data_IF_736898456404
#
_entry.id   IF_736898456404
#
_cell.length_a   1.000
_cell.length_b   1.000
_cell.length_c   1.000
_cell.angle_alpha   90.00
_cell.angle_beta   90.00
_cell.angle_gamma   90.00
#
_symmetry.space_group_name_H-M   'P 1'
#
loop_
_entity.id
_entity.type
_entity.pdbx_description
1 polymer ?
#
# COMPACT_ATOMS: atom_id res chain seq x y z
N UNK A 1 -52.46 -28.65 42.21
CA UNK A 1 -53.55 -28.21 41.76
C UNK A 1 -53.24 -27.73 39.71
N UNK A 2 -53.18 -28.64 39.48
CA UNK A 2 -53.99 -28.71 38.03
C UNK A 2 -54.10 -27.57 37.37
N UNK A 3 -54.19 -27.25 36.14
CA UNK A 3 -54.58 -28.34 34.76
C UNK A 3 -53.75 -27.81 33.68
N UNK A 4 -53.40 -29.21 32.97
CA UNK A 4 -53.12 -29.54 31.61
C UNK A 4 -54.46 -28.92 30.52
N UNK A 5 -54.15 -28.13 29.58
CA UNK A 5 -55.04 -28.26 28.05
C UNK A 5 -54.31 -28.76 27.17
N UNK A 6 -54.24 -29.91 26.85
CA UNK A 6 -53.69 -30.37 25.38
C UNK A 6 -54.49 -29.84 23.96
N UNK A 7 -54.11 -29.69 22.96
CA UNK A 7 -55.28 -29.22 21.93
C UNK A 7 -54.48 -30.09 20.63
N UNK A 8 -54.83 -31.08 20.52
CA UNK A 8 -54.33 -31.82 19.29
C UNK A 8 -54.94 -30.92 17.93
N UNK A 9 -54.56 -31.04 16.69
CA UNK A 9 -55.10 -30.51 15.34
C UNK A 9 -54.07 -30.94 14.03
N UNK A 10 -54.63 -31.63 13.76
CA UNK A 10 -54.65 -31.94 12.20
C UNK A 10 -53.25 -31.51 11.65
N UNK A 11 -52.49 -33.10 10.93
CA UNK A 11 -52.06 -32.72 9.48
C UNK A 11 -52.65 -32.91 8.25
N UNK A 12 -51.95 -32.07 7.18
CA UNK A 12 -52.55 -32.23 6.17
C UNK A 12 -51.15 -32.17 4.84
N UNK A 13 -50.85 -33.32 4.63
CA UNK A 13 -50.32 -33.67 3.70
C UNK A 13 -50.63 -33.60 2.39
N UNK A 14 -49.44 -32.56 1.72
CA UNK A 14 -49.93 -32.01 0.41
C UNK A 14 -48.41 -31.99 -0.43
N UNK A 15 -48.21 -33.12 -0.73
CA UNK A 15 -47.44 -33.87 -1.97
C UNK A 15 -47.18 -32.80 -3.13
N UNK A 16 -46.42 -31.96 -3.43
CA UNK A 16 -45.99 -31.30 -4.77
C UNK A 16 -45.70 -32.20 -5.79
N UNK A 17 -46.39 -31.79 -7.12
CA UNK A 17 -46.00 -32.81 -8.36
C UNK A 17 -44.34 -32.16 -8.50
N UNK A 18 -43.92 -33.25 -9.14
CA UNK A 18 -42.40 -33.18 -10.18
C UNK A 18 -43.15 -32.60 -11.29
N UNK A 19 -42.78 -31.44 -11.26
CA UNK A 19 -42.33 -30.86 -13.12
C UNK A 19 -41.16 -30.53 -13.16
N UNK A 20 -40.90 -31.57 -14.22
CA UNK A 20 -39.20 -31.63 -14.82
C UNK A 20 -39.08 -30.31 -15.81
N UNK A 21 -38.77 -29.28 -15.29
CA UNK A 21 -38.13 -28.03 -16.58
C UNK A 21 -36.80 -28.39 -16.55
N UNK A 22 -36.46 -28.85 -17.42
CA UNK A 22 -35.52 -29.09 -17.84
C UNK A 22 -35.15 -27.69 -19.18
N UNK A 23 -34.32 -26.50 -18.53
CA UNK A 23 -33.90 -25.83 -18.45
C UNK A 23 -32.50 -25.29 -18.95
N UNK A 24 -32.22 -25.93 -20.42
CA UNK A 24 -30.61 -25.69 -20.86
C UNK A 24 -29.88 -24.62 -20.55
N UNK A 25 -29.45 -24.43 -19.67
CA UNK A 25 -28.65 -23.35 -19.43
C UNK A 25 -27.19 -23.50 -20.29
N UNK A 26 -27.07 -23.00 -21.88
CA UNK A 26 -26.39 -22.59 -22.03
C UNK A 26 -25.87 -21.09 -21.45
N UNK A 27 -23.93 -22.36 -21.15
CA UNK A 27 -22.84 -21.34 -20.66
C UNK A 27 -22.36 -20.30 -21.74
N UNK A 28 -23.13 -19.12 -21.96
CA UNK A 28 -22.38 -18.34 -22.62
C UNK A 28 -20.71 -17.66 -22.27
N UNK A 29 -19.89 -18.81 -22.86
CA UNK A 29 -18.88 -18.80 -22.61
C UNK A 29 -18.26 -16.78 -22.81
N UNK A 30 -18.23 -16.11 -21.51
CA UNK A 30 -17.50 -15.02 -21.96
C UNK A 30 -16.71 -14.76 -22.31
N UNK A 31 -16.38 -14.37 -23.55
CA UNK A 31 -15.33 -14.11 -24.47
C UNK A 31 -14.63 -13.18 -23.32
N UNK A 32 -12.92 -13.31 -23.41
CA UNK A 32 -12.21 -12.63 -22.80
C UNK A 32 -12.55 -11.24 -23.06
N UNK A 33 -12.86 -10.32 -22.35
CA UNK A 33 -12.48 -8.73 -23.32
C UNK A 33 -11.69 -8.77 -23.58
N UNK A 34 -11.41 -8.54 -24.61
CA UNK A 34 -10.03 -7.68 -25.44
C UNK A 34 -10.04 -6.63 -24.63
N UNK A 35 -8.90 -6.35 -23.81
CA UNK A 35 -8.28 -5.21 -23.13
C UNK A 35 -7.96 -4.59 -24.09
N UNK A 36 -8.76 -3.74 -24.22
CA UNK A 36 -8.68 -2.49 -25.37
C UNK A 36 -7.12 -1.58 -25.14
N UNK A 37 -6.28 -1.23 -26.27
CA UNK A 37 -5.05 -1.07 -25.41
C UNK A 37 -5.35 0.45 -25.39
N UNK A 38 -4.56 0.46 -23.96
CA UNK A 38 -4.74 1.49 -23.36
C UNK A 38 -4.16 3.08 -24.27
N UNK A 39 -5.82 3.75 -25.07
CA UNK A 39 -5.25 4.66 -25.66
C UNK A 39 -4.50 5.52 -24.92
N UNK A 40 -3.54 5.78 -26.20
CA UNK A 40 -2.24 6.83 -26.48
C UNK A 40 -1.99 6.96 -24.20
N UNK A 41 -0.95 6.72 -24.05
CA UNK A 41 -0.57 6.70 -22.37
C UNK A 41 -0.93 8.39 -22.30
N UNK A 42 -1.53 8.73 -21.66
CA UNK A 42 -1.18 10.14 -21.19
C UNK A 42 0.02 9.80 -19.93
N UNK A 43 1.01 10.69 -20.20
CA UNK A 43 1.81 10.46 -19.34
C UNK A 43 1.40 10.81 -17.69
N UNK A 44 0.79 10.95 -16.85
CA UNK A 44 0.33 11.14 -15.56
C UNK A 44 1.20 11.39 -14.95
N UNK A 45 2.85 11.47 -15.14
CA UNK A 45 4.00 11.95 -14.33
C UNK A 45 4.06 13.82 -14.77
N UNK A 46 3.54 14.18 -15.97
CA UNK A 46 3.46 15.31 -16.38
C UNK A 46 2.69 16.01 -15.66
N UNK A 47 1.63 15.45 -14.97
CA UNK A 47 -0.11 15.92 -14.43
C UNK A 47 0.98 16.04 -13.21
N UNK A 48 1.56 15.53 -12.81
CA UNK A 48 2.42 15.45 -11.11
C UNK A 48 2.95 16.76 -11.15
N UNK A 49 3.66 17.53 -12.19
CA UNK A 49 4.15 18.70 -12.01
C UNK A 49 3.45 19.79 -11.75
N UNK A 50 2.19 19.41 -12.00
CA UNK A 50 0.92 20.60 -12.41
C UNK A 50 1.06 21.57 -11.74
N UNK A 51 1.04 23.65 -11.91
CA UNK A 51 1.04 23.88 -10.14
C UNK A 51 -0.56 23.88 -9.58
N UNK A 52 -1.16 23.22 -10.21
CA UNK A 52 -2.90 23.70 -9.69
C UNK A 52 -3.25 22.08 -9.74
N UNK A 53 -1.90 21.19 -9.12
CA UNK A 53 -2.34 19.89 -8.39
C UNK A 53 -3.04 19.72 -7.39
N UNK A 54 -3.82 19.19 -7.30
CA UNK A 54 -4.70 18.54 -6.06
C UNK A 54 -4.74 17.09 -5.90
N UNK A 55 -4.59 16.10 -4.71
CA UNK A 55 -5.46 15.23 -4.30
C UNK A 55 -6.47 14.34 -5.23
N UNK A 56 -6.43 13.18 -5.19
CA UNK A 56 -7.31 12.19 -6.17
C UNK A 56 -7.90 11.38 -4.79
N UNK A 57 -7.09 11.01 -4.13
CA UNK A 57 -7.70 10.08 -3.00
C UNK A 57 -7.18 10.56 -1.75
N UNK A 58 -6.48 11.25 -1.12
CA UNK A 58 -6.10 11.72 0.76
C UNK A 58 -6.81 13.19 0.74
N UNK A 59 -6.87 13.27 1.29
CA UNK A 59 -7.71 14.35 1.89
C UNK A 59 -5.81 15.71 2.15
N UNK A 60 -6.26 16.82 2.83
CA UNK A 60 -5.09 17.72 2.89
C UNK A 60 -4.42 17.30 3.79
N UNK A 61 -5.24 16.75 5.12
CA UNK A 61 -4.22 16.46 6.05
C UNK A 61 -3.40 15.34 5.83
N UNK A 62 -4.13 14.23 5.06
CA UNK A 62 -2.85 13.07 5.09
C UNK A 62 -2.06 13.49 3.87
N UNK A 63 -2.68 14.06 3.06
CA UNK A 63 -1.28 14.86 2.16
C UNK A 63 -0.33 15.19 2.60
N UNK A 64 -0.60 16.44 3.52
CA UNK A 64 1.12 17.10 4.31
C UNK A 64 1.02 16.01 4.98
N UNK A 65 0.50 14.98 5.95
CA UNK A 65 1.55 14.04 6.85
C UNK A 65 2.21 13.55 5.81
N UNK A 66 1.84 13.12 4.96
CA UNK A 66 2.94 12.02 3.88
C UNK A 66 3.50 12.86 3.92
N UNK A 67 4.03 14.10 3.40
CA UNK A 67 4.90 14.90 2.85
C UNK A 67 6.31 15.29 4.04
N UNK A 68 5.11 15.45 4.95
CA UNK A 68 6.53 15.70 6.00
C UNK A 68 7.04 14.33 6.26
N UNK A 69 6.44 13.53 6.51
CA UNK A 69 6.75 11.68 6.39
C UNK A 69 7.89 11.46 5.47
N UNK A 70 7.37 12.21 4.32
CA UNK A 70 8.14 11.53 2.72
C UNK A 70 9.67 12.22 3.03
N UNK A 71 9.82 13.06 3.66
CA UNK A 71 11.09 14.60 3.77
C UNK A 71 11.70 13.94 5.33
N UNK A 72 11.27 13.28 5.95
CA UNK A 72 11.81 12.80 6.88
C UNK A 72 12.39 11.49 6.77
N UNK A 73 12.25 10.87 6.02
CA UNK A 73 12.88 8.93 5.34
C UNK A 73 13.61 9.48 3.99
N UNK A 74 13.40 10.28 3.67
CA UNK A 74 13.99 10.80 2.22
C UNK A 74 14.12 12.10 2.03
N UNK A 75 15.11 13.08 2.96
CA UNK A 75 15.73 14.55 2.97
C UNK A 75 16.71 15.07 1.69
N UNK A 76 16.22 16.16 1.21
CA UNK A 76 17.16 16.44 0.54
C UNK A 76 18.48 17.03 1.22
N UNK A 77 19.55 16.34 0.17
CA UNK A 77 20.81 16.60 0.70
C UNK A 77 21.86 17.35 -0.37
N UNK A 78 23.09 16.68 -0.67
CA UNK A 78 23.53 17.27 -1.74
C UNK A 78 22.73 16.60 -3.37
N UNK A 79 22.26 15.64 -2.99
CA UNK A 79 20.51 15.06 -3.86
C UNK A 79 19.07 15.52 -3.79
N UNK A 80 17.99 16.22 -4.41
CA UNK A 80 17.14 16.28 -4.61
C UNK A 80 15.88 15.05 -3.63
N UNK A 81 15.64 15.66 -2.12
CA UNK A 81 14.71 14.46 -1.63
C UNK A 81 13.30 14.23 -1.91
N UNK A 82 12.29 13.50 -1.21
CA UNK A 82 11.22 13.12 -1.66
C UNK A 82 10.33 13.92 -1.80
N UNK A 83 10.34 15.30 -1.40
CA UNK A 83 9.49 16.14 -1.69
C UNK A 83 9.45 16.83 -3.18
N UNK A 84 10.56 16.99 -3.71
CA UNK A 84 11.51 17.28 -5.32
C UNK A 84 10.83 15.93 -6.18
N UNK A 85 11.15 15.24 -5.58
CA UNK A 85 10.64 13.93 -6.33
C UNK A 85 9.17 13.82 -6.39
N UNK A 86 8.13 14.89 -5.76
CA UNK A 86 6.57 14.61 -5.73
C UNK A 86 5.82 13.26 -5.60
N UNK A 87 6.78 12.92 -4.55
CA UNK A 87 6.62 11.08 -3.87
C UNK A 87 5.14 11.01 -3.04
N UNK A 88 4.56 12.24 -2.61
CA UNK A 88 3.38 12.51 -2.15
C UNK A 88 2.19 12.43 -2.97
N UNK A 89 2.68 12.82 -4.55
CA UNK A 89 1.75 13.15 -5.80
C UNK A 89 1.41 11.52 -6.30
N UNK A 90 2.44 11.37 -6.44
CA UNK A 90 2.77 9.62 -7.08
C UNK A 90 2.47 8.89 -6.23
N UNK A 91 2.32 8.64 -4.78
CA UNK A 91 1.34 7.89 -4.16
C UNK A 91 -0.19 8.04 -4.48
N UNK A 92 -0.86 9.41 -3.91
CA UNK A 92 -2.08 9.84 -4.32
C UNK A 92 -2.44 9.28 -5.31
N UNK A 93 -1.38 9.40 -6.62
CA UNK A 93 -2.03 8.84 -8.11
C UNK A 93 -2.68 7.21 -8.12
N UNK A 94 -1.43 6.84 -7.31
CA UNK A 94 -1.10 5.13 -6.96
C UNK A 94 -2.77 4.34 -5.99
N UNK A 95 -2.72 4.91 -5.58
CA UNK A 95 -3.74 4.70 -4.26
C UNK A 95 -4.87 5.05 -5.31
N UNK A 96 -5.15 6.25 -5.93
CA UNK A 96 -6.77 6.43 -6.03
C UNK A 96 -7.18 5.30 -7.34
N UNK A 97 -6.24 4.20 -8.23
CA UNK A 97 -6.47 3.20 -9.29
C UNK A 97 -6.42 1.70 -8.19
N UNK A 98 -5.40 2.06 -6.82
CA UNK A 98 -5.90 0.52 -6.10
C UNK A 98 -6.63 0.20 -5.67
N UNK A 99 -7.08 -0.76 -5.23
CA UNK A 99 -8.06 -1.63 -4.28
C UNK A 99 -8.54 -1.15 -3.06
N UNK A 100 -9.58 -0.68 -3.01
CA UNK A 100 -10.69 -0.60 -1.10
C UNK A 100 -9.59 -1.33 -0.45
N UNK A 101 -9.25 -2.27 -0.42
CA UNK A 101 -8.58 -3.01 0.90
C UNK A 101 -6.96 -2.06 0.95
N UNK A 102 -5.96 -2.11 0.09
CA UNK A 102 -5.02 -1.37 -0.45
C UNK A 102 -5.01 -0.32 0.06
N UNK A 103 -6.10 0.78 -0.56
CA UNK A 103 -6.35 2.08 0.39
C UNK A 103 -6.69 2.34 1.73
N UNK A 104 -7.55 1.27 2.14
CA UNK A 104 -7.62 1.20 3.67
C UNK A 104 -6.41 0.74 4.40
N UNK A 105 -5.91 0.23 3.81
CA UNK A 105 -3.91 -0.43 4.69
C UNK A 105 -3.51 0.96 4.72
N UNK A 106 -3.56 1.50 3.72
CA UNK A 106 -2.62 2.78 3.59
C UNK A 106 -2.86 3.73 4.53
N UNK A 107 -4.19 4.57 4.57
CA UNK A 107 -5.23 5.03 5.49
C UNK A 107 -4.57 4.37 6.60
N UNK A 108 -4.83 3.27 7.59
CA UNK A 108 -4.80 2.89 8.53
C UNK A 108 -3.42 2.97 9.26
N UNK A 109 -2.52 3.00 8.44
CA UNK A 109 -0.77 2.90 8.66
C UNK A 109 -0.71 4.93 8.81
N UNK A 110 -1.15 5.72 8.32
CA UNK A 110 -1.03 6.92 8.44
C UNK A 110 -1.63 7.59 9.41
N UNK A 111 -2.73 6.77 9.77
CA UNK A 111 -3.86 7.15 10.73
C UNK A 111 -3.16 6.74 12.18
N UNK A 112 -2.43 5.24 11.92
CA UNK A 112 -1.96 4.60 13.57
C UNK A 112 -0.48 6.04 13.57
N UNK A 113 0.19 6.69 12.62
CA UNK A 113 1.00 7.91 12.66
C UNK A 113 0.61 8.74 13.39
N UNK A 114 -0.41 9.85 13.15
CA UNK A 114 -0.97 10.33 13.67
C UNK A 114 -1.57 10.09 15.45
N UNK A 115 -2.07 8.64 15.31
CA UNK A 115 -2.91 8.61 16.66
C UNK A 115 -1.73 8.40 17.91
N UNK A 116 -0.36 7.99 17.43
CA UNK A 116 0.76 8.14 18.22
C UNK A 116 1.13 8.99 18.15
N UNK A 117 1.73 9.90 17.56
CA UNK A 117 1.58 11.40 17.89
C UNK A 117 1.13 12.40 19.08
N UNK A 118 -1.06 11.64 18.78
CA UNK A 118 -1.64 12.54 19.02
C UNK A 118 -1.42 11.61 20.77
N UNK A 119 -1.25 10.50 20.84
CA UNK A 119 -0.93 9.97 22.44
C UNK A 119 -0.04 10.62 22.93
N UNK A 120 1.19 11.03 22.64
CA UNK A 120 2.83 10.45 23.15
C UNK A 120 2.66 11.89 23.13
N UNK A 121 2.40 13.11 22.29
CA UNK A 121 2.80 14.72 22.57
C UNK A 121 1.36 15.84 21.96
N UNK A 122 0.17 14.90 21.93
CA UNK A 122 -0.80 15.90 22.20
C UNK A 122 -0.95 16.97 21.06
N UNK A 123 -0.33 16.03 19.52
CA UNK A 123 -0.15 16.95 18.89
C UNK A 123 -0.41 16.21 17.12
N UNK A 124 -1.06 16.24 15.61
CA UNK A 124 -1.18 15.32 14.67
C UNK A 124 0.34 15.27 14.33
N UNK A 125 1.11 14.05 14.20
CA UNK A 125 2.27 14.33 13.46
C UNK A 125 2.98 15.31 12.43
N UNK A 126 2.03 15.47 11.77
CA UNK A 126 2.56 17.69 10.86
C UNK A 126 2.89 18.47 11.77
N UNK A 127 2.44 18.25 12.97
CA UNK A 127 2.46 19.58 13.74
C UNK A 127 3.58 19.27 15.21
N UNK A 128 4.29 17.97 14.92
CA UNK A 128 5.66 18.09 15.94
C UNK A 128 6.30 18.95 15.55
N UNK A 129 7.30 18.93 16.58
CA UNK A 129 8.70 19.59 16.00
C UNK A 129 9.40 18.48 15.18
N UNK A 130 10.63 18.90 14.58
CA UNK A 130 11.59 17.70 13.93
C UNK A 130 12.18 17.15 15.04
N UNK A 131 12.46 17.36 16.22
CA UNK A 131 12.71 16.31 17.52
C UNK A 131 11.98 15.39 18.02
N UNK A 132 10.66 15.76 18.39
CA UNK A 132 9.61 14.83 18.14
C UNK A 132 8.89 13.74 17.45
N UNK A 133 8.81 14.13 15.97
CA UNK A 133 9.06 13.68 15.02
C UNK A 133 9.97 12.37 15.13
N UNK A 134 11.27 12.62 14.50
CA UNK A 134 12.42 12.03 15.15
C UNK A 134 12.25 11.12 16.59
N UNK A 135 11.96 11.33 17.59
CA UNK A 135 11.65 10.56 18.72
C UNK A 135 10.28 9.50 17.84
N UNK A 136 9.81 9.86 17.89
CA UNK A 136 8.64 8.98 17.36
C UNK A 136 8.77 8.12 16.14
N UNK A 137 9.37 8.25 14.92
CA UNK A 137 10.11 7.32 14.32
C UNK A 137 10.98 6.85 14.59
N UNK A 138 12.16 7.22 14.85
CA UNK A 138 13.07 6.59 15.60
C UNK A 138 12.47 4.91 16.58
N UNK A 139 10.92 5.34 17.67
CA UNK A 139 10.73 4.11 18.17
C UNK A 139 9.89 3.39 17.21
N UNK A 140 9.05 3.77 16.34
CA UNK A 140 8.71 3.12 15.24
C UNK A 140 9.73 1.95 14.40
N UNK A 141 11.14 2.57 14.20
CA UNK A 141 11.70 1.95 12.93
C UNK A 141 12.24 0.83 14.12
N UNK A 142 12.74 1.25 14.80
CA UNK A 142 13.69 0.25 15.94
C UNK A 142 12.94 -0.28 17.00
N UNK A 143 11.64 -1.03 16.78
CA UNK A 143 11.00 -1.92 17.89
C UNK A 143 12.00 -2.34 18.70
N UNK A 144 11.94 -2.38 19.91
CA UNK A 144 13.02 -2.81 21.48
C UNK A 144 12.72 -4.15 21.26
N UNK A 145 13.27 -5.09 20.67
CA UNK A 145 13.64 -6.26 20.90
C UNK A 145 14.85 -6.49 21.85
N UNK A 146 14.46 -7.12 23.16
CA UNK A 146 15.65 -8.09 23.80
C UNK A 146 16.45 -8.59 23.13
N UNK A 147 17.41 -8.26 22.95
CA UNK A 147 18.30 -9.10 22.64
C UNK A 147 18.77 -9.26 21.20
N UNK A 148 20.00 -8.51 21.01
CA UNK A 148 20.73 -8.11 19.85
C UNK A 148 20.22 -8.36 18.85
N UNK A 149 21.06 -7.64 17.49
CA UNK A 149 21.01 -7.92 16.43
C UNK A 149 20.99 -9.75 15.66
N UNK A 150 21.78 -10.37 16.11
CA UNK A 150 21.54 -11.81 15.79
C UNK A 150 20.63 -12.70 15.86
N UNK A 151 19.18 -12.64 15.79
CA UNK A 151 18.52 -13.70 15.34
C UNK A 151 17.48 -13.77 16.53
N UNK A 152 17.32 -12.51 17.05
CA UNK A 152 16.14 -12.66 18.06
C UNK A 152 14.90 -12.67 17.10
N UNK A 153 14.25 -14.32 17.43
CA UNK A 153 12.62 -13.85 16.75
C UNK A 153 12.00 -13.21 17.84
N UNK A 154 12.09 -12.61 19.09
CA UNK A 154 11.79 -12.32 19.77
C UNK A 154 10.28 -11.35 19.27
N UNK A 155 9.12 -11.95 19.93
CA UNK A 155 8.22 -11.11 19.32
C UNK A 155 7.93 -9.30 18.77
N UNK A 156 7.45 -9.22 18.50
CA UNK A 156 7.67 -7.38 17.76
C UNK A 156 7.16 -7.24 19.00
N UNK A 157 7.42 -6.43 19.81
CA UNK A 157 7.12 -5.48 20.74
C UNK A 157 5.94 -4.09 20.86
N UNK A 158 6.50 -3.71 19.03
CA UNK A 158 5.60 -2.41 18.76
C UNK A 158 4.88 -2.53 17.79
N UNK A 159 3.37 -2.61 17.99
CA UNK A 159 2.82 -3.11 16.22
C UNK A 159 2.41 -1.57 15.35
N UNK A 160 3.34 -0.60 15.70
CA UNK A 160 3.41 0.50 14.88
C UNK A 160 4.37 0.18 14.06
N UNK A 161 5.56 -0.66 14.35
CA UNK A 161 6.67 -1.53 13.43
C UNK A 161 6.39 -0.94 11.91
N UNK A 162 5.18 -2.32 11.71
CA UNK A 162 4.65 -2.52 10.71
C UNK A 162 3.87 -1.71 9.75
N UNK A 163 3.16 -0.65 10.81
CA UNK A 163 2.58 0.56 9.78
C UNK A 163 3.50 1.58 9.36
N UNK A 164 5.09 1.85 10.03
CA UNK A 164 5.75 2.56 9.61
C UNK A 164 6.63 1.64 8.15
N UNK A 165 7.14 0.48 8.48
CA UNK A 165 7.27 0.20 7.51
C UNK A 165 7.04 -0.10 6.25
N UNK A 166 5.57 -0.55 5.96
CA UNK A 166 4.20 -0.14 5.44
C UNK A 166 4.63 1.19 4.47
N UNK A 167 4.64 2.33 5.35
CA UNK A 167 4.41 3.72 4.78
C UNK A 167 5.83 4.08 3.99
N UNK A 168 7.27 3.62 4.94
CA UNK A 168 8.50 3.74 4.39
C UNK A 168 8.43 2.88 3.11
N UNK A 169 8.15 1.80 2.71
CA UNK A 169 8.09 1.45 1.84
C UNK A 169 7.78 1.46 0.20
N UNK A 170 6.53 2.33 0.67
CA UNK A 170 5.59 3.01 -0.50
C UNK A 170 6.33 4.25 -0.44
N UNK A 171 7.21 5.13 0.34
CA UNK A 171 7.57 6.46 0.31
C UNK A 171 8.96 6.22 -0.70
N UNK A 172 9.93 4.97 -0.53
CA UNK A 172 10.72 4.34 -1.01
C UNK A 172 10.87 4.10 -2.38
N UNK A 173 9.60 3.61 -2.68
CA UNK A 173 9.35 2.87 -3.70
C UNK A 173 8.95 4.28 -4.87
N UNK A 174 7.96 5.24 -4.38
CA UNK A 174 8.03 6.24 -5.33
C UNK A 174 8.98 6.90 -5.51
N UNK A 175 10.08 7.23 -4.76
CA UNK A 175 11.32 8.14 -5.12
C UNK A 175 12.12 7.33 -5.66
N UNK A 176 12.15 6.20 -5.48
CA UNK A 176 13.39 5.45 -6.86
C UNK A 176 12.61 4.40 -8.06
N UNK A 177 11.17 5.39 -8.07
CA UNK A 177 10.21 5.86 -9.33
C UNK A 177 10.40 6.75 -9.93
N UNK A 178 11.03 7.62 -9.48
CA UNK A 178 10.81 9.25 -10.38
C UNK A 178 12.26 8.95 -10.95
N UNK A 179 12.20 9.98 -11.81
CA UNK A 179 13.62 10.17 -12.60
C UNK A 179 14.76 10.95 -11.42
N UNK A 180 14.12 11.75 -10.74
CA UNK A 180 15.35 11.87 -9.11
C UNK A 180 16.09 10.51 -8.69
N UNK A 181 15.17 9.60 -8.53
CA UNK A 181 15.54 8.37 -7.51
C UNK A 181 16.26 7.37 -8.55
N UNK A 182 15.96 7.49 -10.15
CA UNK A 182 16.29 6.94 -10.70
C UNK A 182 18.22 7.54 -11.51
N UNK A 183 18.11 8.55 -11.28
CA UNK A 183 19.46 9.15 -11.48
C UNK A 183 20.43 9.29 -10.67
N UNK A 184 19.55 9.24 -9.47
CA UNK A 184 21.01 8.60 -7.57
C UNK A 184 21.14 7.50 -7.92
N UNK A 185 20.47 6.55 -8.21
CA UNK A 185 20.50 5.62 -8.56
C UNK A 185 22.00 4.76 -9.89
N UNK A 186 22.45 6.05 -10.45
CA UNK A 186 23.00 6.07 -11.99
C UNK A 186 22.41 5.28 -12.81
N UNK A 187 20.77 5.01 -12.78
CA UNK A 187 20.17 4.42 -14.05
C UNK A 187 20.12 5.38 -15.42
N UNK A 188 20.02 4.92 -16.28
CA UNK A 188 20.32 5.83 -17.53
C UNK A 188 19.01 5.55 -18.28
N UNK A 189 18.01 5.14 -18.10
CA UNK A 189 16.68 4.16 -18.68
C UNK A 189 16.67 2.90 -19.44
N UNK A 190 18.02 2.96 -20.04
CA UNK A 190 18.38 1.46 -20.09
C UNK A 190 17.99 0.21 -19.95
N UNK A 191 16.56 -0.05 -20.29
CA UNK A 191 16.11 -1.82 -19.31
C UNK A 191 17.00 -2.79 -20.07
N UNK A 192 17.53 -2.36 -21.41
CA UNK A 192 18.60 -3.55 -21.96
C UNK A 192 19.94 -4.08 -21.50
N UNK A 193 19.69 -4.97 -21.10
CA UNK A 193 21.33 -5.34 -21.34
C UNK A 193 21.34 -5.91 -22.63
N UNK A 194 22.48 -5.90 -23.45
CA UNK A 194 22.60 -6.04 -24.75
C UNK A 194 22.88 -7.64 -24.23
N UNK A 195 22.69 -8.73 -25.24
CA UNK A 195 22.91 -10.09 -25.15
C UNK A 195 23.82 -10.73 -24.26
N UNK A 196 23.46 -11.68 -23.64
CA UNK A 196 24.14 -11.90 -22.58
C UNK A 196 25.43 -12.55 -23.37
N UNK A 197 27.04 -12.45 -22.99
CA UNK A 197 27.74 -12.84 -23.86
C UNK A 197 28.76 -14.03 -23.34
N UNK A 198 27.81 -14.89 -22.57
CA UNK A 198 28.03 -15.82 -22.19
C UNK A 198 29.37 -15.55 -20.91
N UNK A 199 29.75 -16.74 -20.54
CA UNK A 199 30.85 -16.62 -18.99
C UNK A 199 32.52 -16.32 -19.60
N UNK A 200 33.06 -15.63 -18.66
CA UNK A 200 34.47 -15.36 -19.44
C UNK A 200 35.32 -16.73 -18.69
N UNK A 201 34.29 -17.48 -17.77
CA UNK A 201 35.37 -18.66 -17.14
C UNK A 201 35.61 -19.78 -18.48
N UNK A 202 36.94 -20.33 -17.91
CA UNK A 202 36.58 -22.00 -18.50
C UNK A 202 35.50 -23.01 -18.40
N UNK A 203 35.02 -23.59 -19.45
CA UNK A 203 33.60 -24.46 -18.86
C UNK A 203 34.39 -25.54 -18.39
N UNK A 204 33.12 -26.18 -16.92
CA UNK A 204 33.66 -26.88 -16.31
C UNK A 204 33.90 -26.35 -14.34
N UNK A 205 34.12 -24.90 -14.37
CA UNK A 205 34.34 -24.63 -12.72
C UNK A 205 32.45 -23.91 -12.43
N UNK A 206 31.99 -24.68 -12.46
CA UNK A 206 29.88 -24.18 -12.04
C UNK A 206 30.21 -25.56 -11.08
N UNK A 207 30.83 -25.75 -10.34
CA UNK A 207 29.74 -26.60 -8.64
C UNK A 207 29.56 -25.98 -7.82
#
# INVERSE_FOLDING_TARGET
MLRASVLAGAAAALQPALASAQSGAQSAAQKPSELTPAQNGVDASKDLAAAGWKPLFLDEHQNETLIVLSDLIIPATDTPGAKEALVNRYIDLVLAAETPETQRAFLNSLGYLDGESMRRFKAAFRYLSREDQDILLHALAYPRVGGGWAGDTGAVADPGHGHFEALKGRIMTAYYSSQIGEKELGWDGAFAHGPFQGCEHPEGDHK
#
